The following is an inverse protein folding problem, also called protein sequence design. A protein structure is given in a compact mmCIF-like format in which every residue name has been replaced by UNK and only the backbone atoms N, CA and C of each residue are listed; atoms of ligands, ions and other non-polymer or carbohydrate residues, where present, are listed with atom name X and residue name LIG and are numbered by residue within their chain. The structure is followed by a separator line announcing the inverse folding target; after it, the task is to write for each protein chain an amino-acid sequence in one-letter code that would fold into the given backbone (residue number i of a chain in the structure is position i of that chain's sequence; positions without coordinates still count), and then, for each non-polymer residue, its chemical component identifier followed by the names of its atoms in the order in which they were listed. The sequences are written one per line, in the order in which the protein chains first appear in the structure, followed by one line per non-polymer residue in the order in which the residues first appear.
data_IF_466715605385
#
_entry.id   IF_466715605385
#
_cell.length_a   1.000
_cell.length_b   1.000
_cell.length_c   1.000
_cell.angle_alpha   90.00
_cell.angle_beta   90.00
_cell.angle_gamma   90.00
#
_symmetry.space_group_name_H-M   'P 1'
#
loop_
_entity.id
_entity.type
_entity.pdbx_description
1 polymer ?
#
# COMPACT_ATOMS: atom_id res chain seq x y z
N UNK A 1 25.52 7.25 0.10
CA UNK A 1 24.58 6.63 0.99
C UNK A 1 23.77 7.88 1.03
N UNK A 2 22.68 6.92 1.38
CA UNK A 2 21.45 7.86 1.98
C UNK A 2 21.29 7.62 3.35
N UNK A 3 21.02 8.57 4.00
CA UNK A 3 20.79 8.39 5.72
C UNK A 3 21.64 7.90 6.40
N UNK A 4 23.24 8.05 5.92
CA UNK A 4 24.23 7.43 6.12
C UNK A 4 24.29 5.84 5.82
N UNK A 5 23.74 5.16 5.40
CA UNK A 5 23.61 3.26 4.82
C UNK A 5 23.54 3.23 3.39
N UNK A 6 23.88 1.89 3.03
CA UNK A 6 24.29 1.85 1.83
C UNK A 6 23.10 2.36 1.23
N UNK A 7 23.16 2.58 0.14
CA UNK A 7 21.32 2.82 -0.88
C UNK A 7 20.95 1.64 -1.33
N UNK A 8 21.50 0.07 -1.42
CA UNK A 8 21.01 -0.83 -1.56
C UNK A 8 19.92 -1.19 -0.20
N UNK A 9 20.33 -0.87 0.78
CA UNK A 9 19.48 -0.88 1.66
C UNK A 9 18.44 -0.71 1.98
N UNK A 10 18.58 0.92 2.02
CA UNK A 10 17.70 1.58 2.06
C UNK A 10 16.55 1.40 1.11
N UNK A 11 17.00 1.41 -0.10
CA UNK A 11 16.18 0.43 -1.76
C UNK A 11 15.21 -0.32 -1.15
N UNK A 12 15.72 -1.52 -0.58
CA UNK A 12 15.56 -2.93 -0.89
C UNK A 12 14.19 -2.82 0.70
N UNK A 13 14.72 -2.26 1.56
CA UNK A 13 13.28 -1.58 2.74
C UNK A 13 11.84 -1.27 2.13
N UNK A 14 12.54 -0.27 1.60
CA UNK A 14 11.41 0.40 0.73
C UNK A 14 10.59 -0.44 -0.47
N UNK A 15 11.36 -1.20 -1.12
CA UNK A 15 10.82 -1.50 -2.17
C UNK A 15 10.04 -2.47 -1.34
N UNK A 16 10.24 -3.64 -0.19
CA UNK A 16 9.56 -4.81 0.03
C UNK A 16 8.28 -3.73 0.59
N UNK A 17 8.19 -3.01 1.22
CA UNK A 17 6.50 -2.24 1.77
C UNK A 17 6.07 -2.32 0.28
N UNK A 18 6.69 -1.00 -0.48
CA UNK A 18 6.22 -1.14 -2.26
C UNK A 18 5.88 -2.44 -2.59
N UNK A 19 6.45 -3.31 -2.31
CA UNK A 19 5.47 -3.74 -2.74
C UNK A 19 4.60 -4.87 -2.73
N UNK A 20 4.45 -5.06 -1.49
CA UNK A 20 3.16 -5.37 -0.35
C UNK A 20 2.13 -4.39 -1.29
N UNK A 21 1.97 -3.43 -1.18
CA UNK A 21 1.00 -2.14 -0.95
C UNK A 21 0.26 -1.91 -2.46
N UNK A 22 1.31 -2.21 -3.76
CA UNK A 22 1.84 -2.30 -5.20
C UNK A 22 1.27 -3.58 -5.49
N UNK A 23 1.02 -4.35 -5.42
CA UNK A 23 0.92 -5.95 -5.66
C UNK A 23 -0.54 -6.27 -5.12
N UNK A 24 -0.41 -5.62 -3.55
CA UNK A 24 -1.72 -5.98 -2.88
C UNK A 24 -3.00 -5.42 -3.89
N UNK A 25 -2.81 -4.29 -3.38
CA UNK A 25 -3.98 -3.30 -4.18
C UNK A 25 -4.05 -3.60 -5.50
N UNK A 26 -3.11 -3.73 -6.68
CA UNK A 26 -3.46 -4.56 -7.89
C UNK A 26 -4.11 -6.05 -7.79
N UNK A 27 -3.86 -6.89 -7.27
CA UNK A 27 -4.57 -7.82 -7.05
C UNK A 27 -6.06 -7.90 -6.46
N UNK A 28 -6.58 -6.57 -5.80
CA UNK A 28 -7.53 -6.16 -5.06
C UNK A 28 -8.57 -5.73 -6.28
N UNK A 29 -8.02 -4.95 -7.22
CA UNK A 29 -8.90 -4.23 -7.94
C UNK A 29 -9.18 -4.89 -8.93
N UNK A 30 -9.24 -6.27 -9.36
CA UNK A 30 -9.86 -6.87 -10.04
C UNK A 30 -10.75 -8.44 -9.25
N UNK A 31 -10.83 -8.18 -7.82
CA UNK A 31 -10.69 -9.77 -7.08
C UNK A 31 -12.59 -10.04 -7.17
N UNK A 32 -13.53 -9.16 -7.47
CA UNK A 32 -14.78 -9.08 -7.79
C UNK A 32 -15.17 -10.11 -8.96
N UNK A 33 -14.35 -8.75 -9.85
CA UNK A 33 -14.91 -9.35 -11.32
C UNK A 33 -14.06 -10.86 -11.80
N UNK A 34 -13.12 -11.19 -11.18
CA UNK A 34 -12.09 -12.29 -11.68
C UNK A 34 -13.06 -13.95 -10.96
N UNK A 35 -13.58 -13.44 -10.19
CA UNK A 35 -14.17 -14.57 -9.11
C UNK A 35 -15.71 -14.45 -9.29
N UNK A 36 -16.73 -13.99 -9.59
CA UNK A 36 -18.08 -13.60 -10.26
C UNK A 36 -18.70 -14.73 -10.13
N UNK A 37 -18.11 -16.17 -10.61
CA UNK A 37 -18.78 -17.20 -10.35
C UNK A 37 -18.88 -17.45 -9.48
N UNK A 38 -18.07 -17.40 -8.29
CA UNK A 38 -18.13 -17.65 -6.42
C UNK A 38 -19.02 -16.99 -6.04
N UNK A 39 -19.30 -15.30 -6.57
CA UNK A 39 -20.62 -14.98 -5.66
C UNK A 39 -21.73 -15.52 -6.65
N UNK A 40 -22.04 -15.52 -7.51
CA UNK A 40 -23.19 -16.27 -8.22
C UNK A 40 -23.71 -17.44 -7.63
N UNK A 41 -22.65 -18.72 -7.77
CA UNK A 41 -23.34 -19.92 -8.21
C UNK A 41 -23.03 -20.53 -6.17
N UNK A 42 -22.48 -19.92 -5.54
CA UNK A 42 -22.38 -20.43 -3.97
C UNK A 42 -22.91 -19.40 -2.80
N UNK A 43 -23.59 -18.06 -3.72
CA UNK A 43 -23.97 -17.15 -2.73
C UNK A 43 -22.61 -16.09 -2.34
N UNK A 44 -21.58 -15.96 -2.57
CA UNK A 44 -20.32 -16.09 -1.35
C UNK A 44 -20.14 -14.77 -1.23
N UNK A 45 -20.34 -14.25 -0.33
CA UNK A 45 -19.98 -11.95 0.21
C UNK A 45 -18.79 -11.74 -0.63
N UNK A 46 -19.39 -10.79 -1.64
CA UNK A 46 -17.86 -10.35 -2.77
C UNK A 46 -16.79 -9.80 -1.73
N UNK A 47 -17.68 -9.07 -0.69
CA UNK A 47 -16.19 -8.43 0.02
C UNK A 47 -15.15 -9.05 0.87
N UNK A 48 -15.17 -10.06 0.51
CA UNK A 48 -14.55 -11.08 0.93
C UNK A 48 -13.13 -11.33 0.12
N UNK A 49 -13.50 -10.85 -1.36
CA UNK A 49 -12.88 -11.48 -2.60
C UNK A 49 -11.48 -10.57 -2.53
N UNK A 50 -11.47 -9.07 -1.97
CA UNK A 50 -10.40 -8.26 -1.61
C UNK A 50 -9.51 -8.87 -0.67
N UNK A 51 -10.11 -9.54 0.35
CA UNK A 51 -9.34 -9.59 1.34
C UNK A 51 -8.32 -10.98 0.84
N UNK A 52 -9.17 -11.98 0.37
CA UNK A 52 -8.34 -13.09 -0.26
C UNK A 52 -7.23 -12.75 -0.68
N UNK A 53 -7.27 -11.89 -1.85
CA UNK A 53 -6.19 -10.96 -2.69
C UNK A 53 -5.04 -10.92 -1.69
N UNK A 54 -5.17 -9.72 -1.27
CA UNK A 54 -3.89 -9.62 -0.02
C UNK A 54 -3.48 -10.35 0.33
N UNK A 55 -4.09 -11.22 1.06
CA UNK A 55 -3.00 -12.88 1.47
C UNK A 55 -2.39 -13.65 0.51
N UNK A 56 -2.97 -13.65 -0.31
CA UNK A 56 -2.18 -14.40 -1.32
C UNK A 56 -0.90 -13.31 -1.63
N UNK A 57 -0.42 -12.13 -1.07
CA UNK A 57 0.62 -11.33 -1.83
C UNK A 57 1.73 -11.82 -0.65
N UNK A 58 1.13 -12.15 0.71
CA UNK A 58 2.32 -12.47 1.29
C UNK A 58 3.17 -13.51 1.23
N UNK A 59 3.34 -14.47 0.58
CA UNK A 59 4.98 -15.31 0.08
C UNK A 59 5.66 -14.61 -0.50
N UNK A 60 5.32 -13.58 -1.32
CA UNK A 60 6.29 -12.64 -1.93
C UNK A 60 6.56 -11.64 -1.42
N UNK A 61 5.77 -10.91 -0.46
CA UNK A 61 6.60 -9.89 0.23
C UNK A 61 7.53 -10.60 1.62
N UNK A 62 7.49 -11.71 1.93
CA UNK A 62 8.10 -12.44 2.56
C UNK A 62 9.56 -12.66 2.21
N UNK A 63 9.60 -13.22 0.66
CA UNK A 63 10.65 -13.26 -0.16
C UNK A 63 11.14 -12.37 -0.05
N UNK A 64 10.91 -10.90 -0.68
CA UNK A 64 11.26 -9.46 -0.39
C UNK A 64 11.92 -8.85 0.59
N UNK A 65 11.14 -8.98 1.58
CA UNK A 65 12.09 -8.88 2.56
C UNK A 65 13.20 -9.53 3.18
N UNK A 66 13.13 -10.69 2.94
CA UNK A 66 14.32 -11.37 3.64
C UNK A 66 15.35 -10.64 2.39
N UNK A 67 15.33 -10.73 1.74
CA UNK A 67 16.27 -9.89 0.75
C UNK A 67 16.81 -8.43 1.47
N UNK A 68 15.81 -7.98 2.02
CA UNK A 68 15.77 -6.42 2.60
C UNK A 68 16.70 -6.98 3.67
N UNK A 69 16.28 -7.85 4.92
CA UNK A 69 17.10 -8.77 5.92
C UNK A 69 18.28 -9.01 5.71
N UNK A 70 18.43 -9.87 4.90
CA UNK A 70 19.90 -10.38 4.92
C UNK A 70 20.94 -8.78 3.99
N UNK A 71 20.16 -8.31 2.91
CA UNK A 71 21.03 -6.57 2.91
C UNK A 71 21.97 -6.18 4.09
N UNK A 72 20.36 -5.65 4.82
CA UNK A 72 21.39 -5.32 6.68
C UNK A 72 22.04 -5.97 6.98
N UNK A 73 22.06 -7.53 7.02
CA UNK A 73 22.67 -8.26 7.78
C UNK A 73 24.32 -7.88 7.32
N UNK A 74 24.89 -8.31 5.75
CA UNK A 74 25.90 -7.94 5.02
C UNK A 74 26.37 -7.01 4.90
N UNK A 75 25.08 -5.87 5.39
CA UNK A 75 26.05 -4.54 5.90
C UNK A 75 26.44 -3.92 6.76
N UNK A 76 25.51 -5.11 8.13
CA UNK A 76 26.38 -4.42 8.96
C UNK A 76 25.14 -3.42 9.88
N UNK A 77 24.14 -3.11 8.89
CA UNK A 77 23.16 -2.47 9.32
C UNK A 77 21.93 -3.32 9.98
N UNK A 78 21.94 -4.69 10.50
CA UNK A 78 20.92 -5.19 11.09
C UNK A 78 21.03 -5.32 12.62
N UNK A 79 20.24 -4.15 13.34
CA UNK A 79 20.48 -4.28 15.21
C UNK A 79 18.88 -4.03 15.37
N UNK A 80 18.33 -4.75 15.93
CA UNK A 80 17.48 -5.34 16.26
C UNK A 80 16.76 -4.40 17.23
N UNK A 81 15.71 -3.11 17.47
CA UNK A 81 15.58 -2.18 18.72
C UNK A 81 14.50 -2.50 18.55
N UNK A 82 13.67 -1.70 20.19
CA UNK A 82 12.31 -1.82 20.32
C UNK A 82 11.43 -0.59 19.31
N UNK A 83 11.90 -0.20 18.17
CA UNK A 83 11.59 0.65 17.35
C UNK A 83 11.05 -0.57 15.88
N UNK A 84 11.51 -1.63 16.22
CA UNK A 84 11.27 -2.41 15.66
C UNK A 84 9.53 -3.18 15.64
N UNK A 85 8.95 -3.01 16.91
CA UNK A 85 7.88 -3.44 17.27
C UNK A 85 6.57 -2.60 16.61
N UNK A 86 6.88 -1.27 16.19
CA UNK A 86 6.46 -0.61 15.54
C UNK A 86 6.27 -1.21 13.88
N UNK A 87 6.69 -1.93 13.38
CA UNK A 87 6.36 -2.97 12.31
C UNK A 87 4.76 -3.56 12.29
N UNK A 88 4.28 -3.77 13.54
CA UNK A 88 3.05 -4.31 13.57
C UNK A 88 2.29 -3.53 13.27
N UNK A 89 1.82 -2.40 13.67
CA UNK A 89 0.69 -0.97 13.33
C UNK A 89 1.46 -0.71 12.28
N UNK A 90 2.18 -0.40 10.79
CA UNK A 90 2.29 -0.29 9.96
C UNK A 90 2.14 -1.39 8.80
N UNK A 91 1.77 -2.62 9.68
CA UNK A 91 1.24 -3.69 8.23
C UNK A 91 -0.05 -3.66 8.74
N UNK A 92 -0.64 -3.92 10.07
CA UNK A 92 -1.66 -3.39 10.08
C UNK A 92 -2.68 -2.12 9.34
N UNK A 93 -1.63 -1.16 9.64
CA UNK A 93 -1.97 0.15 8.66
C UNK A 93 -2.34 0.23 7.13
N UNK A 94 -1.40 -1.20 6.36
CA UNK A 94 -1.53 -1.42 5.24
C UNK A 94 -2.39 -2.34 4.86
N UNK A 95 -2.94 -2.92 5.72
CA UNK A 95 -4.11 -4.22 5.51
C UNK A 95 -5.40 -3.10 5.65
N UNK A 96 -5.29 -2.93 6.26
CA UNK A 96 -6.81 -1.59 6.42
C UNK A 96 -6.63 -1.07 5.54
N UNK A 97 -5.56 -0.19 4.72
CA UNK A 97 -5.64 0.53 3.65
C UNK A 97 -5.79 -0.53 2.33
N UNK A 98 -5.72 -1.45 2.44
CA UNK A 98 -5.76 -2.15 0.83
C UNK A 98 -6.70 -2.83 1.04
N UNK A 99 -7.52 -2.90 2.19
CA UNK A 99 -8.90 -3.54 2.39
C UNK A 99 -9.78 -2.14 1.76
N UNK A 100 -10.00 -1.17 2.55
CA UNK A 100 -10.96 -0.16 2.34
C UNK A 100 -10.39 0.82 0.34
N UNK A 101 -9.03 0.55 0.31
CA UNK A 101 -8.90 0.67 -1.07
C UNK A 101 -9.62 -0.01 -2.30
N UNK A 102 -9.52 -1.61 -1.78
CA UNK A 102 -9.43 -1.98 -2.37
C UNK A 102 -11.10 -2.88 -2.67
N UNK A 103 -11.69 -2.73 -2.15
CA UNK A 103 -13.34 -2.28 -1.81
C UNK A 103 -14.13 -1.37 -3.07
N UNK A 104 -13.45 -0.09 -2.92
CA UNK A 104 -13.77 0.90 -3.14
C UNK A 104 -13.42 0.60 -4.75
N UNK A 105 -11.71 0.09 -5.26
CA UNK A 105 -11.72 -0.03 -6.25
C UNK A 105 -11.94 -0.84 -7.56
N UNK A 106 -12.26 -2.38 -6.53
CA UNK A 106 -13.02 -3.18 -7.38
C UNK A 106 -14.03 -3.15 -7.33
N UNK A 107 -15.00 -2.34 -6.88
CA UNK A 107 -16.33 -1.54 -6.98
C UNK A 107 -16.48 -1.12 -8.41
N UNK A 108 -15.68 0.48 -8.29
CA UNK A 108 -15.28 0.96 -9.41
C UNK A 108 -14.93 0.05 -10.43
N UNK A 109 -14.30 -0.89 -10.93
CA UNK A 109 -13.83 -1.74 -11.96
C UNK A 109 -14.83 -2.38 -12.31
N UNK A 110 -15.91 -2.61 -11.96
CA UNK A 110 -16.96 -3.74 -12.30
C UNK A 110 -17.92 -2.77 -13.32
N UNK A 111 -17.70 -1.42 -12.63
CA UNK A 111 -18.26 -0.39 -13.40
C UNK A 111 -17.77 0.50 -14.58
N UNK A 112 -16.68 0.66 -14.17
CA UNK A 112 -15.69 0.99 -15.71
C UNK A 112 -14.93 0.05 -15.97
N UNK A 113 -15.05 -0.37 -17.15
CA UNK A 113 -14.17 -1.46 -17.46
C UNK A 113 -12.46 -1.52 -17.32
N UNK A 114 -12.16 -0.05 -17.99
CA UNK A 114 -10.74 0.23 -18.59
C UNK A 114 -10.17 1.10 -16.96
N UNK A 115 -11.09 1.06 -15.56
CA UNK A 115 -10.33 1.36 -14.68
C UNK A 115 -8.98 0.95 -14.19
N UNK A 116 -8.95 -0.48 -14.58
CA UNK A 116 -7.66 -0.95 -14.28
C UNK A 116 -6.53 -0.71 -14.62
N UNK A 117 -6.83 -0.50 -15.76
CA UNK A 117 -5.36 -0.31 -16.74
C UNK A 117 -5.27 1.41 -16.35
N UNK A 118 -6.11 2.36 -16.15
CA UNK A 118 -5.79 3.60 -15.20
C UNK A 118 -4.76 3.59 -14.31
N UNK A 119 -5.72 2.41 -13.17
CA UNK A 119 -5.27 2.95 -12.08
C UNK A 119 -3.51 1.90 -12.02
N UNK A 120 -3.29 1.18 -12.85
CA UNK A 120 -2.01 0.39 -13.11
C UNK A 120 -1.42 1.58 -13.55
N UNK A 121 -1.59 2.67 -13.96
CA UNK A 121 -0.36 3.52 -14.93
C UNK A 121 -0.45 4.33 -13.66
N UNK A 122 -1.22 4.63 -13.01
CA UNK A 122 -1.22 5.49 -11.70
C UNK A 122 -0.29 4.89 -10.68
N UNK A 123 -0.23 4.04 -10.94
CA UNK A 123 0.54 3.12 -9.97
C UNK A 123 1.83 3.30 -10.12
N UNK A 124 2.43 3.10 -11.32
CA UNK A 124 3.55 3.10 -11.84
C UNK A 124 4.32 5.23 -11.66
N UNK A 125 3.40 5.87 -11.39
CA UNK A 125 3.90 7.18 -11.34
C UNK A 125 3.93 7.21 -9.70
N UNK A 126 2.81 6.48 -9.14
CA UNK A 126 3.27 6.61 -7.52
C UNK A 126 3.95 6.19 -6.63
N UNK A 127 4.84 5.29 -7.83
CA UNK A 127 6.12 4.66 -7.34
C UNK A 127 7.55 5.46 -7.18
N UNK A 128 7.12 6.19 -8.21
CA UNK A 128 8.05 7.70 -8.11
C UNK A 128 8.19 8.21 -6.69
N UNK A 129 6.69 8.62 -7.03
CA UNK A 129 6.36 9.63 -5.85
C UNK A 129 6.67 9.52 -4.50
N UNK A 130 6.00 7.90 -3.91
CA UNK A 130 6.05 7.14 -2.98
C UNK A 130 7.41 6.78 -2.21
N UNK A 131 8.49 7.53 -2.73
CA UNK A 131 9.74 7.58 -2.41
C UNK A 131 10.73 5.97 -2.28
N UNK A 132 10.41 5.42 -2.89
CA UNK A 132 10.58 4.23 -3.16
C UNK A 132 12.25 4.33 -3.46
N UNK A 133 12.53 4.97 -4.65
CA UNK A 133 14.16 4.82 -4.62
C UNK A 133 14.31 6.16 -4.53
N UNK A 134 13.85 7.33 -4.22
CA UNK A 134 14.66 8.83 -3.55
C UNK A 134 13.50 9.04 -2.14
N UNK A 135 14.02 9.78 -1.29
CA UNK A 135 13.58 9.92 -0.34
C UNK A 135 13.17 12.06 -1.12
N UNK A 136 11.78 11.65 -0.62
CA UNK A 136 11.22 12.93 -1.27
C UNK A 136 11.87 14.26 -0.30
N UNK A 137 12.54 15.23 -0.68
CA UNK A 137 13.01 16.10 -0.16
C UNK A 137 12.79 17.99 -0.55
N UNK A 138 12.45 19.07 0.08
CA UNK A 138 12.31 20.01 -0.31
C UNK A 138 13.62 20.34 -0.77
N UNK A 139 12.92 21.24 -2.18
CA UNK A 139 14.46 21.80 -2.70
C UNK A 139 13.65 23.48 -4.22
N UNK A 140 13.88 22.58 -5.69
CA UNK A 140 13.35 23.34 -6.21
C UNK A 140 11.63 23.48 -6.76
N UNK A 141 11.46 23.70 -7.62
CA UNK A 141 9.86 23.81 -8.08
C UNK A 141 9.05 22.75 -7.70
N UNK A 142 9.97 22.15 -8.67
CA UNK A 142 9.90 20.30 -9.13
C UNK A 142 9.95 19.94 -7.69
N UNK A 143 11.10 19.23 -7.00
CA UNK A 143 11.18 18.85 -5.93
C UNK A 143 10.05 19.11 -4.68
N UNK A 144 9.57 20.46 -4.72
CA UNK A 144 8.78 20.44 -3.81
C UNK A 144 6.96 20.16 -3.70
N UNK A 145 6.80 20.41 -5.19
CA UNK A 145 5.46 19.35 -5.82
C UNK A 145 5.58 18.32 -5.75
N UNK A 146 6.84 17.09 -5.88
CA UNK A 146 6.66 16.11 -5.12
C UNK A 146 7.09 15.31 -3.67
N UNK A 147 7.48 16.43 -2.88
CA UNK A 147 7.08 16.54 -1.55
C UNK A 147 5.83 16.49 -1.16
N UNK A 148 5.15 17.48 -1.17
CA UNK A 148 4.18 17.99 -1.11
C UNK A 148 3.16 16.35 -1.22
N UNK A 149 3.10 15.96 -2.87
CA UNK A 149 2.44 15.08 -2.90
C UNK A 149 2.78 13.81 -2.76
N UNK A 150 3.53 13.45 -2.26
CA UNK A 150 3.81 12.64 -1.24
C UNK A 150 3.70 12.55 -0.09
N UNK A 151 3.80 13.80 0.68
CA UNK A 151 3.14 13.99 1.77
C UNK A 151 1.43 13.31 2.31
N UNK A 152 0.85 13.73 1.10
CA UNK A 152 -0.69 13.30 0.82
C UNK A 152 -0.77 11.85 0.49
N UNK A 153 0.24 11.00 0.20
CA UNK A 153 -0.06 9.69 -0.85
C UNK A 153 0.50 8.83 0.62
N UNK A 154 -0.78 7.98 0.72
CA UNK A 154 -1.26 6.90 1.53
C UNK A 154 -0.15 6.12 1.43
N UNK A 155 0.04 5.67 0.25
CA UNK A 155 1.49 4.71 -0.21
C UNK A 155 2.35 4.91 0.62
N UNK A 156 3.13 6.67 0.23
CA UNK A 156 4.69 7.14 1.04
C UNK A 156 4.38 6.25 2.14
N UNK A 157 3.41 6.97 3.18
CA UNK A 157 3.28 6.60 4.67
C UNK A 157 3.52 5.23 4.61
N UNK A 158 3.09 4.49 4.69
CA UNK A 158 3.16 3.14 4.63
C UNK A 158 5.50 2.88 4.08
N UNK A 159 5.42 2.96 2.86
CA UNK A 159 6.87 3.06 3.02
C UNK A 159 8.02 3.45 3.32
N UNK A 160 7.57 4.92 4.02
CA UNK A 160 8.57 5.68 5.07
C UNK A 160 8.14 4.82 6.49
N UNK A 161 7.38 4.73 6.60
CA UNK A 161 7.16 3.84 7.78
C UNK A 161 7.79 2.38 8.13
N UNK A 162 7.82 1.88 6.59
CA UNK A 162 8.65 0.92 7.29
C UNK A 162 10.14 1.13 7.45
N UNK A 163 10.63 2.08 7.00
CA UNK A 163 12.33 2.64 6.95
C UNK A 163 12.67 2.88 8.26
N UNK A 164 11.00 3.82 8.85
CA UNK A 164 11.35 4.20 10.20
C UNK A 164 11.38 3.50 11.12
N UNK A 165 10.95 2.12 10.76
CA UNK A 165 10.46 0.91 11.62
C UNK A 165 11.82 0.12 12.06
N UNK A 166 12.96 0.25 10.64
CA UNK A 166 14.22 -0.53 10.53
C UNK A 166 15.23 -0.10 10.13
N UNK A 167 15.73 1.47 9.83
CA UNK A 167 16.86 1.86 9.60
C UNK A 167 16.60 3.77 10.43
N UNK A 168 15.73 3.98 10.74
CA UNK A 168 15.89 5.05 11.50
C UNK A 168 14.85 5.04 12.81
N UNK A 169 15.45 5.67 13.73
CA UNK A 169 14.93 5.71 15.28
C UNK A 169 13.96 6.52 15.58
N UNK A 170 12.68 6.38 14.72
CA UNK A 170 11.82 7.55 14.61
C UNK A 170 10.44 6.47 14.89
N UNK A 171 9.66 7.02 16.14
CA UNK A 171 8.63 6.61 16.35
C UNK A 171 7.09 6.50 15.13
N UNK A 172 6.18 6.12 14.78
CA UNK A 172 5.11 6.50 14.08
C UNK A 172 4.20 7.89 14.33
N UNK A 173 4.22 7.99 15.99
CA UNK A 173 3.52 9.19 16.26
C UNK A 173 4.72 10.63 16.08
N UNK A 174 6.07 10.71 16.18
CA UNK A 174 6.55 11.22 15.96
C UNK A 174 6.42 12.62 14.51
N UNK A 175 5.58 12.13 13.83
CA UNK A 175 5.01 12.48 12.34
C UNK A 175 3.71 12.86 12.56
N UNK A 176 2.78 13.11 13.25
CA UNK A 176 1.51 13.34 13.74
C UNK A 176 0.51 14.21 12.35
N UNK A 177 1.35 15.17 11.43
CA UNK A 177 0.46 15.20 10.44
C UNK A 177 0.37 14.09 9.46
N UNK A 178 1.39 13.24 9.09
CA UNK A 178 1.67 12.37 7.99
C UNK A 178 0.42 11.14 8.67
N UNK A 179 0.60 11.08 10.05
CA UNK A 179 -0.45 9.95 10.42
C UNK A 179 -1.36 10.48 10.36
N UNK A 180 -1.88 11.61 10.63
CA UNK A 180 -3.49 12.49 10.77
C UNK A 180 -4.09 12.42 9.42
N UNK A 181 -2.95 12.34 8.11
CA UNK A 181 -3.54 12.47 6.80
C UNK A 181 -3.94 10.91 6.24
N UNK A 182 -2.54 10.16 6.88
CA UNK A 182 -3.46 8.59 6.25
C UNK A 182 -4.76 8.17 6.39
N UNK A 183 -4.84 8.32 8.11
CA UNK A 183 -6.00 7.60 8.34
C UNK A 183 -7.16 8.34 8.30
N UNK A 184 -7.27 9.65 8.04
CA UNK A 184 -8.13 10.52 7.31
C UNK A 184 -8.65 10.18 5.90
N UNK A 185 -7.70 10.28 5.08
CA UNK A 185 -7.96 9.34 3.42
C UNK A 185 -8.35 8.03 3.87
N UNK A 186 -7.90 6.92 4.52
CA UNK A 186 -8.36 5.63 4.51
C UNK A 186 -9.82 5.65 5.12
N UNK A 187 -10.35 6.77 6.25
CA UNK A 187 -11.54 6.80 7.33
C UNK A 187 -12.36 7.45 5.59
N UNK A 188 -12.24 8.32 4.84
CA UNK A 188 -12.44 8.58 3.37
C UNK A 188 -13.03 7.82 2.14
N UNK A 189 -11.76 6.88 2.17
CA UNK A 189 -12.29 5.84 1.37
C UNK A 189 -13.10 4.25 2.08
N UNK A 190 -12.74 4.63 3.44
CA UNK A 190 -13.62 3.25 4.14
C UNK A 190 -15.28 3.60 4.11
N UNK A 191 -15.41 4.93 3.68
CA UNK A 191 -17.07 5.45 4.34
C UNK A 191 -17.75 5.47 2.40
N UNK A 192 -16.80 5.88 1.48
CA UNK A 192 -17.14 5.93 0.01
C UNK A 192 -17.58 4.75 -0.84
N UNK A 193 -16.36 3.75 -0.41
CA UNK A 193 -16.18 2.47 -0.70
C UNK A 193 -17.11 1.44 -0.31
N UNK A 194 -17.21 1.82 1.22
CA UNK A 194 -18.85 0.78 1.48
C UNK A 194 -20.14 1.15 0.96
N UNK A 195 -20.08 2.70 0.92
CA UNK A 195 -21.14 3.02 0.38
C UNK A 195 -21.90 3.00 -1.04
N UNK A 196 -20.51 2.83 -1.70
CA UNK A 196 -20.67 2.61 -2.74
C UNK A 196 -21.02 0.89 -3.37
N UNK A 197 -20.00 0.36 -2.41
CA UNK A 197 -20.59 -1.13 -2.54
C UNK A 197 -21.37 -1.79 -2.36
N UNK A 198 -22.13 -1.11 -0.95
CA UNK A 198 -23.70 -1.39 -0.53
C UNK A 198 -24.71 -1.19 -1.58
N UNK A 199 -24.24 -0.26 -2.65
CA UNK A 199 -25.16 0.24 -3.83
C UNK A 199 -25.28 0.11 -4.93
N UNK A 200 -24.27 -0.93 -5.16
CA UNK A 200 -24.09 -1.98 -6.69
C UNK A 200 -23.95 -3.08 -6.30
N UNK A 201 -23.69 -3.80 -4.77
CA UNK A 201 -23.56 -5.46 -4.56
C UNK A 201 -24.64 -6.35 -5.71
N UNK A 202 -25.67 -5.71 -5.58
CA UNK A 202 -27.10 -6.72 -6.26
C UNK A 202 -27.07 -6.64 -7.43
N UNK A 203 -26.00 -5.57 -7.76
CA UNK A 203 -26.49 -5.04 -9.22
C UNK A 203 -24.86 -5.96 -10.46
N UNK A 204 -24.15 -6.24 -9.22
CA UNK A 204 -22.78 -6.87 -10.02
C UNK A 204 -22.56 -7.54 -11.01
N UNK A 205 -24.01 -9.03 -10.81
CA UNK A 205 -23.96 -9.48 -12.26
C UNK A 205 -24.55 -8.92 -13.13
N UNK A 206 -25.40 -7.98 -13.35
CA UNK A 206 -25.76 -7.23 -14.45
C UNK A 206 -24.50 -6.61 -15.41
N UNK A 207 -23.32 -6.50 -14.76
CA UNK A 207 -22.62 -5.65 -15.37
C UNK A 207 -21.48 -6.53 -16.11
N UNK A 208 -21.49 -7.64 -15.73
CA UNK A 208 -20.23 -8.51 -16.29
C UNK A 208 -20.78 -9.87 -17.37
#
# INVERSE_FOLDING_TARGET
PVAGMPYFVWMSVGFSAWYLVNQGFSDTIRSIQTQIFMVRNVKFPASVLPTIRIIQVFPAVLSISAVAGISMFLTGNFHPNLYWLQFIYYFIAAMIMLFFLGIFSATINILIPDYDLAIRQVLRLLFFVSGVLFPPAPGNFFNNVIYWISRVNPFYYIVNGWRETFLTNQWFWDSPYLMAMFWLEIALFAVIGTHLYLKFKDQFIDFI
#
